data_IF_220266918308
#
_entry.id   IF_220266918308
#
_cell.length_a   1.000
_cell.length_b   1.000
_cell.length_c   1.000
_cell.angle_alpha   90.00
_cell.angle_beta   90.00
_cell.angle_gamma   90.00
#
_symmetry.space_group_name_H-M   'P 1'
#
loop_
_entity.id
_entity.type
_entity.pdbx_description
1 polymer ?
#
# COMPACT_ATOMS: atom_id res chain seq x y z
N UNK A 1 13.64 -21.62 -44.15
CA UNK A 1 13.86 -20.40 -42.89
C UNK A 1 14.72 -19.18 -43.08
N UNK A 2 14.39 -18.30 -43.37
CA UNK A 2 15.54 -16.84 -43.69
C UNK A 2 16.46 -16.65 -42.30
N UNK A 3 17.58 -16.57 -42.25
CA UNK A 3 18.71 -16.57 -42.02
C UNK A 3 18.34 -15.43 -40.72
N UNK A 4 17.31 -13.99 -41.08
CA UNK A 4 16.94 -13.54 -40.40
C UNK A 4 16.04 -13.59 -39.26
N UNK A 5 14.90 -14.59 -39.62
CA UNK A 5 14.04 -15.51 -38.45
C UNK A 5 14.65 -16.29 -37.92
N UNK A 6 15.95 -16.81 -37.71
CA UNK A 6 16.22 -17.39 -37.09
C UNK A 6 16.96 -16.67 -35.77
N UNK A 7 17.51 -15.23 -36.70
CA UNK A 7 18.62 -14.05 -35.78
C UNK A 7 17.56 -13.57 -34.68
N UNK A 8 16.08 -13.53 -35.67
CA UNK A 8 14.60 -12.58 -34.61
C UNK A 8 14.77 -13.52 -33.03
N UNK A 9 14.52 -14.77 -33.93
CA UNK A 9 14.20 -15.53 -32.55
C UNK A 9 15.38 -15.97 -31.87
N UNK A 10 15.92 -15.91 -32.00
CA UNK A 10 18.01 -15.75 -31.29
C UNK A 10 17.73 -14.77 -29.77
N UNK A 11 17.57 -13.91 -30.80
CA UNK A 11 17.26 -11.84 -30.18
C UNK A 11 15.97 -12.08 -28.72
N UNK A 12 15.12 -12.97 -29.41
CA UNK A 12 13.94 -12.67 -28.12
C UNK A 12 14.20 -13.65 -27.18
N UNK A 13 14.88 -15.01 -27.58
CA UNK A 13 15.15 -15.88 -26.11
C UNK A 13 16.28 -15.19 -25.34
N UNK A 14 17.32 -14.05 -26.04
CA UNK A 14 18.42 -13.30 -25.24
C UNK A 14 17.79 -12.62 -24.72
N UNK A 15 16.93 -11.68 -24.76
CA UNK A 15 16.24 -10.52 -23.98
C UNK A 15 15.12 -11.22 -23.08
N UNK A 16 14.60 -12.27 -23.42
CA UNK A 16 13.39 -12.86 -22.21
C UNK A 16 14.43 -13.53 -21.30
N UNK A 17 15.58 -13.82 -21.46
CA UNK A 17 16.88 -14.96 -20.47
C UNK A 17 17.63 -13.70 -19.42
N UNK A 18 17.82 -12.92 -20.38
CA UNK A 18 18.30 -11.49 -19.45
C UNK A 18 17.38 -11.04 -18.41
N UNK A 19 16.31 -10.64 -18.91
CA UNK A 19 14.96 -10.02 -18.16
C UNK A 19 14.86 -11.21 -16.91
N UNK A 20 14.73 -11.93 -17.13
CA UNK A 20 14.56 -13.74 -16.29
C UNK A 20 15.33 -13.65 -15.33
N UNK A 21 16.78 -13.15 -15.49
CA UNK A 21 17.98 -13.32 -14.87
C UNK A 21 18.41 -12.18 -13.73
N UNK A 22 18.07 -10.86 -14.34
CA UNK A 22 17.45 -9.77 -13.25
C UNK A 22 17.23 -10.03 -12.23
N UNK A 23 15.22 -10.25 -12.64
CA UNK A 23 14.17 -10.39 -11.88
C UNK A 23 14.93 -11.68 -10.66
N UNK A 24 15.69 -12.27 -10.98
CA UNK A 24 15.77 -13.83 -10.11
C UNK A 24 16.88 -13.13 -8.87
N UNK A 25 17.79 -12.35 -9.61
CA UNK A 25 19.01 -11.57 -8.55
C UNK A 25 17.93 -10.72 -8.01
N UNK A 26 17.19 -10.22 -8.11
CA UNK A 26 16.81 -9.15 -7.65
C UNK A 26 15.80 -9.77 -6.54
N UNK A 27 14.60 -10.59 -6.96
CA UNK A 27 14.25 -11.48 -5.50
C UNK A 27 15.27 -11.66 -4.69
N UNK A 28 16.56 -12.55 -4.81
CA UNK A 28 17.40 -12.97 -4.28
C UNK A 28 17.98 -11.95 -3.45
N UNK A 29 18.13 -10.36 -3.60
CA UNK A 29 18.53 -9.39 -2.82
C UNK A 29 17.48 -8.85 -1.83
N UNK A 30 15.98 -9.21 -2.69
CA UNK A 30 15.12 -8.79 -1.64
C UNK A 30 14.75 -9.44 -0.38
N UNK A 31 15.13 -10.81 -0.43
CA UNK A 31 15.07 -12.09 0.15
C UNK A 31 16.22 -11.94 1.27
N UNK A 32 17.58 -11.73 0.56
CA UNK A 32 18.83 -11.81 1.21
C UNK A 32 18.34 -10.30 2.47
N UNK A 33 18.26 -9.66 1.92
CA UNK A 33 17.54 -8.19 2.84
C UNK A 33 16.91 -8.50 3.62
N UNK A 34 15.61 -9.49 3.54
CA UNK A 34 14.59 -9.52 4.74
C UNK A 34 15.32 -10.65 5.79
N UNK A 35 16.08 -11.49 5.40
CA UNK A 35 16.54 -12.49 6.31
C UNK A 35 18.04 -11.54 7.25
N UNK A 36 18.77 -10.53 6.40
CA UNK A 36 19.62 -9.61 7.00
C UNK A 36 19.06 -9.06 7.94
N UNK A 37 17.87 -8.28 7.87
CA UNK A 37 17.24 -7.57 8.63
C UNK A 37 16.26 -8.24 9.85
N UNK A 38 16.03 -9.75 9.43
CA UNK A 38 15.24 -10.17 10.57
C UNK A 38 16.56 -10.83 11.78
N UNK A 39 17.89 -10.78 10.90
CA UNK A 39 18.86 -11.58 12.33
C UNK A 39 19.39 -9.93 12.35
N UNK A 40 19.45 -9.08 12.16
CA UNK A 40 20.34 -7.92 12.74
C UNK A 40 18.98 -7.48 13.72
N UNK A 41 17.59 -7.73 13.38
CA UNK A 41 16.73 -7.47 14.73
C UNK A 41 16.69 -8.23 15.93
N UNK A 42 16.59 -9.88 15.34
CA UNK A 42 16.97 -10.58 16.68
C UNK A 42 17.83 -10.77 17.42
N UNK A 43 19.61 -10.15 17.36
CA UNK A 43 20.57 -9.95 18.13
C UNK A 43 20.32 -8.87 19.58
N UNK A 44 19.23 -7.88 19.53
CA UNK A 44 18.83 -7.51 20.40
C UNK A 44 19.85 -5.90 20.55
N UNK A 45 20.77 -5.89 19.45
CA UNK A 45 21.42 -4.50 19.58
C UNK A 45 20.63 -3.35 19.41
N UNK A 46 20.86 -2.52 20.88
CA UNK A 46 19.96 -1.52 20.70
C UNK A 46 20.11 -0.16 19.80
N UNK A 47 21.19 0.36 19.82
CA UNK A 47 22.41 0.94 18.71
C UNK A 47 21.76 0.51 17.45
N UNK A 48 21.75 -0.40 17.27
CA UNK A 48 21.12 -0.84 15.63
C UNK A 48 19.50 -0.70 15.62
N UNK A 49 19.02 -1.51 16.32
CA UNK A 49 17.86 -0.85 16.34
C UNK A 49 16.94 0.41 16.00
N UNK A 50 17.72 1.30 16.76
CA UNK A 50 17.83 2.47 16.94
C UNK A 50 18.30 3.33 15.35
N UNK A 51 18.97 2.85 14.59
CA UNK A 51 19.16 3.25 13.52
C UNK A 51 18.33 2.53 12.66
N UNK A 52 17.63 1.19 12.63
CA UNK A 52 16.92 0.57 11.66
C UNK A 52 15.25 1.41 12.12
N UNK A 53 14.47 2.16 12.60
CA UNK A 53 13.77 2.49 13.48
C UNK A 53 13.50 3.71 12.84
N UNK A 54 14.85 4.51 12.48
CA UNK A 54 15.16 5.53 12.05
C UNK A 54 14.98 5.50 10.16
N UNK A 55 15.93 4.59 9.61
CA UNK A 55 15.59 4.25 8.80
C UNK A 55 14.16 4.17 8.36
N UNK A 56 13.54 3.31 8.92
CA UNK A 56 12.09 2.84 8.77
C UNK A 56 11.22 4.09 8.54
N UNK A 57 11.37 4.76 9.79
CA UNK A 57 10.47 6.12 9.73
C UNK A 57 10.54 6.83 8.19
N UNK A 58 11.65 7.31 8.17
CA UNK A 58 12.69 7.64 6.89
C UNK A 58 11.93 7.46 5.90
N UNK A 59 12.42 5.96 5.28
CA UNK A 59 11.67 5.20 3.91
C UNK A 59 9.90 5.49 4.09
N UNK A 60 9.55 5.30 5.13
CA UNK A 60 7.53 5.43 5.77
C UNK A 60 7.45 6.96 5.17
N UNK A 61 8.10 8.14 5.51
CA UNK A 61 7.63 9.16 5.21
C UNK A 61 8.18 9.88 3.39
N UNK A 62 8.97 8.88 3.30
CA UNK A 62 9.34 9.04 1.68
C UNK A 62 8.22 8.72 1.10
N UNK A 63 8.23 7.45 1.10
CA UNK A 63 6.67 6.53 0.58
C UNK A 63 5.26 7.30 0.82
N UNK A 64 5.06 7.52 1.95
CA UNK A 64 4.14 8.73 2.39
C UNK A 64 3.80 9.91 1.33
N UNK A 65 4.49 11.02 1.11
CA UNK A 65 5.07 11.74 0.22
C UNK A 65 5.00 11.73 -1.21
N UNK A 66 5.12 10.20 -1.45
CA UNK A 66 4.64 10.09 -2.89
C UNK A 66 3.65 9.60 -3.27
N UNK A 67 2.91 8.63 -2.19
CA UNK A 67 1.63 7.80 -2.36
C UNK A 67 0.93 8.42 -2.46
N UNK A 68 0.21 9.99 -1.42
CA UNK A 68 -0.92 10.52 -1.22
C UNK A 68 -1.14 11.39 -2.50
N UNK A 69 0.10 12.07 -3.25
CA UNK A 69 -0.30 12.51 -4.81
C UNK A 69 -0.59 11.56 -5.71
N UNK A 70 0.13 10.79 -5.48
CA UNK A 70 -0.01 9.46 -7.19
C UNK A 70 -0.96 8.85 -6.80
N UNK A 71 -1.85 8.67 -5.72
CA UNK A 71 -2.69 7.85 -5.08
C UNK A 71 -3.73 9.20 -5.85
N UNK A 72 -3.82 10.45 -5.84
CA UNK A 72 -5.59 11.50 -6.43
C UNK A 72 -4.93 11.22 -7.57
N UNK A 73 -3.96 11.66 -8.14
CA UNK A 73 -3.29 11.52 -9.73
C UNK A 73 -4.00 10.43 -10.43
N UNK A 74 -3.34 9.75 -10.08
CA UNK A 74 -3.82 8.13 -10.46
C UNK A 74 -5.50 8.02 -10.88
N UNK A 75 -6.21 8.04 -9.52
CA UNK A 75 -7.68 8.11 -9.65
C UNK A 75 -8.52 9.56 -10.91
N UNK A 76 -7.97 10.08 -10.88
CA UNK A 76 -8.22 11.80 -11.46
C UNK A 76 -8.35 11.12 -13.23
N UNK A 77 -6.74 11.06 -13.13
CA UNK A 77 -7.02 10.36 -15.27
C UNK A 77 -7.02 9.30 -15.30
N UNK A 78 -7.38 8.05 -14.65
CA UNK A 78 -7.87 7.09 -14.91
C UNK A 78 -9.48 7.21 -14.91
N UNK A 79 -10.09 8.20 -13.70
CA UNK A 79 -11.56 8.50 -14.29
C UNK A 79 -11.77 8.90 -15.16
N UNK A 80 -10.72 10.54 -15.57
CA UNK A 80 -11.26 11.34 -16.66
C UNK A 80 -11.30 10.27 -17.74
N UNK A 81 -10.59 9.68 -18.22
CA UNK A 81 -10.51 8.58 -19.78
C UNK A 81 -11.71 7.85 -19.58
N UNK A 82 -12.08 7.36 -17.85
CA UNK A 82 -12.95 6.25 -18.12
C UNK A 82 -14.53 6.59 -18.21
N UNK A 83 -14.96 7.92 -18.24
CA UNK A 83 -16.20 8.55 -17.98
C UNK A 83 -17.63 8.39 -18.86
N UNK A 84 -16.48 8.47 -20.39
CA UNK A 84 -17.00 8.26 -21.19
C UNK A 84 -17.41 7.27 -22.52
N UNK A 85 -16.97 6.05 -21.72
CA UNK A 85 -17.84 4.12 -22.13
C UNK A 85 -18.87 3.86 -21.11
N UNK A 86 -19.63 3.48 -22.14
CA UNK A 86 -20.86 2.79 -21.59
C UNK A 86 -20.43 1.41 -20.95
N UNK A 87 -19.21 0.58 -20.62
CA UNK A 87 -19.11 -0.99 -19.98
C UNK A 87 -18.43 0.32 -19.29
N UNK A 88 -17.88 0.66 -18.26
CA UNK A 88 -17.39 1.78 -17.16
C UNK A 88 -17.94 1.39 -16.02
N UNK A 89 -19.38 1.52 -16.19
CA UNK A 89 -20.43 1.52 -14.97
C UNK A 89 -20.27 0.01 -14.57
N UNK A 90 -20.34 -0.92 -15.88
CA UNK A 90 -20.50 -2.41 -15.48
C UNK A 90 -19.52 -3.14 -14.89
N UNK A 91 -18.20 -2.28 -15.21
CA UNK A 91 -16.62 -2.94 -14.32
C UNK A 91 -16.41 -1.95 -13.06
N UNK A 92 -16.64 -1.09 -12.77
CA UNK A 92 -16.89 -0.68 -11.48
C UNK A 92 -17.87 -1.20 -10.48
N UNK A 93 -19.11 -1.67 -11.17
CA UNK A 93 -20.04 -2.24 -9.90
C UNK A 93 -19.26 -3.63 -9.75
N UNK A 94 -18.68 -4.30 -10.80
CA UNK A 94 -18.10 -5.94 -10.75
C UNK A 94 -17.52 -5.64 -9.87
N UNK A 95 -16.25 -5.03 -9.54
CA UNK A 95 -14.87 -4.47 -9.03
C UNK A 95 -15.78 -4.21 -7.32
N UNK A 96 -16.73 -3.13 -6.90
CA UNK A 96 -17.44 -3.41 -6.10
C UNK A 96 -17.73 -4.44 -5.55
N UNK A 97 -19.15 -5.27 -6.28
CA UNK A 97 -19.47 -6.58 -5.64
C UNK A 97 -18.59 -7.54 -5.65
N UNK A 98 -17.16 -7.94 -5.95
CA UNK A 98 -16.09 -8.90 -6.20
C UNK A 98 -15.87 -8.71 -5.00
N UNK A 99 -15.14 -7.23 -4.63
CA UNK A 99 -14.27 -7.12 -3.58
C UNK A 99 -14.95 -7.11 -2.13
N UNK A 100 -16.16 -6.64 -2.30
CA UNK A 100 -17.20 -6.59 -1.00
C UNK A 100 -17.23 -8.23 -0.20
N UNK A 101 -17.78 -8.80 -1.51
CA UNK A 101 -18.15 -10.39 -1.33
C UNK A 101 -16.51 -11.10 -1.15
N UNK A 102 -15.19 -10.87 -1.32
CA UNK A 102 -14.14 -11.35 -1.34
C UNK A 102 -14.12 -10.72 0.44
N UNK A 103 -14.30 -9.81 0.74
CA UNK A 103 -14.10 -9.16 2.17
C UNK A 103 -14.88 -9.88 3.12
N UNK A 104 -16.36 -10.00 2.87
CA UNK A 104 -17.50 -10.87 3.73
C UNK A 104 -16.71 -12.17 3.79
N UNK A 105 -16.35 -12.98 2.67
CA UNK A 105 -15.74 -14.12 2.89
C UNK A 105 -14.32 -14.28 3.46
N UNK A 106 -13.59 -13.12 3.77
CA UNK A 106 -12.62 -13.54 4.52
C UNK A 106 -13.02 -12.99 5.75
N UNK A 107 -13.78 -12.03 6.04
CA UNK A 107 -14.24 -12.15 7.40
C UNK A 107 -14.71 -12.95 8.18
N UNK A 108 -15.72 -13.76 7.52
CA UNK A 108 -15.96 -14.99 7.73
C UNK A 108 -14.99 -16.05 8.02
N UNK A 109 -14.28 -16.37 7.13
CA UNK A 109 -13.00 -17.15 7.36
C UNK A 109 -12.07 -16.59 8.53
N UNK A 110 -11.98 -15.35 8.71
CA UNK A 110 -11.58 -14.81 9.64
C UNK A 110 -12.32 -15.51 11.21
N UNK A 111 -13.58 -15.15 11.30
CA UNK A 111 -14.60 -15.48 12.94
C UNK A 111 -14.22 -16.73 12.55
N UNK A 112 -14.56 -17.79 11.40
CA UNK A 112 -14.22 -19.47 11.45
C UNK A 112 -12.49 -19.94 12.84
N UNK A 113 -11.86 -18.91 11.88
CA UNK A 113 -10.70 -19.36 12.77
C UNK A 113 -10.50 -18.66 14.52
N UNK A 114 -11.15 -17.53 14.32
CA UNK A 114 -10.69 -17.13 15.43
C UNK A 114 -11.87 -17.81 16.38
N UNK A 115 -13.10 -18.63 16.13
CA UNK A 115 -13.44 -19.24 17.04
C UNK A 115 -12.82 -20.72 17.15
N UNK A 116 -11.73 -21.34 16.21
CA UNK A 116 -11.35 -22.70 16.19
C UNK A 116 -10.25 -22.36 17.30
N UNK A 117 -9.58 -21.20 16.62
CA UNK A 117 -8.23 -21.25 17.94
C UNK A 117 -8.38 -20.70 19.24
N UNK A 118 -9.79 -20.17 19.50
CA UNK A 118 -10.35 -19.53 20.50
C UNK A 118 -9.44 -18.77 21.52
N UNK A 119 -9.44 -18.02 21.24
CA UNK A 119 -8.00 -17.05 21.91
C UNK A 119 -8.93 -16.65 23.36
N UNK A 120 -9.19 -17.68 24.27
CA UNK A 120 -9.95 -16.96 25.25
C UNK A 120 -9.20 -16.86 26.71
N UNK A 121 -7.77 -16.46 26.62
CA UNK A 121 -7.12 -16.37 27.71
C UNK A 121 -5.72 -15.17 27.52
N UNK A 122 -5.91 -13.91 26.47
CA UNK A 122 -5.81 -12.70 26.56
C UNK A 122 -5.60 -11.88 27.96
N UNK A 123 -4.50 -11.79 28.69
CA UNK A 123 -5.17 -11.07 30.06
C UNK A 123 -5.00 -10.04 29.24
N UNK A 124 -6.15 -9.39 29.98
CA UNK A 124 -6.85 -7.97 29.68
C UNK A 124 -6.00 -6.77 29.25
N UNK A 125 -4.90 -6.68 30.04
CA UNK A 125 -3.47 -5.60 30.49
C UNK A 125 -2.54 -6.41 29.27
N UNK A 126 -2.56 -6.83 27.92
CA UNK A 126 -2.26 -7.10 27.16
C UNK A 126 -2.76 -6.30 25.90
N UNK A 127 -4.34 -6.49 26.35
CA UNK A 127 -5.16 -5.92 24.84
C UNK A 127 -4.80 -4.37 24.91
N UNK A 128 -4.79 -3.95 26.35
CA UNK A 128 -4.40 -2.40 26.65
C UNK A 128 -3.32 -1.85 25.96
N UNK A 129 -1.87 -2.34 26.50
CA UNK A 129 -1.00 -2.05 25.96
C UNK A 129 -0.41 -2.06 24.43
N UNK A 130 -1.61 -2.98 23.64
CA UNK A 130 -1.76 -2.06 22.28
C UNK A 130 -2.95 -1.63 22.04
N UNK A 131 -3.42 -0.98 23.13
CA UNK A 131 -4.82 0.47 22.60
C UNK A 131 -4.28 1.81 23.47
N UNK A 132 -2.86 1.88 23.82
CA UNK A 132 -2.44 3.28 24.26
C UNK A 132 -2.84 4.28 23.37
N UNK A 133 -2.93 3.97 22.05
CA UNK A 133 -2.99 4.93 21.02
C UNK A 133 -4.07 4.94 20.58
N UNK A 134 -5.15 3.85 21.35
CA UNK A 134 -6.58 4.62 20.69
C UNK A 134 -7.42 5.43 21.16
N UNK A 135 -7.69 6.52 20.01
CA UNK A 135 -8.58 7.57 20.74
C UNK A 135 -9.57 7.20 22.52
N UNK A 136 -9.28 7.97 22.96
CA UNK A 136 -10.10 7.59 24.31
C UNK A 136 -11.79 7.86 24.35
N UNK A 137 -11.62 8.04 22.83
CA UNK A 137 -13.32 8.52 22.45
C UNK A 137 -14.19 7.88 21.48
N UNK A 138 -13.47 6.53 21.12
CA UNK A 138 -13.80 5.52 20.41
C UNK A 138 -15.57 5.04 20.38
N UNK A 139 -16.06 4.99 21.59
CA UNK A 139 -17.39 4.80 22.20
C UNK A 139 -18.52 6.17 21.88
N UNK A 140 -18.14 7.09 21.03
CA UNK A 140 -18.92 8.03 20.68
C UNK A 140 -18.75 8.29 19.22
N UNK A 141 -17.81 7.80 18.36
CA UNK A 141 -17.87 8.51 16.85
C UNK A 141 -19.29 7.68 16.36
N UNK A 142 -20.20 8.40 16.08
CA UNK A 142 -21.50 8.07 15.40
C UNK A 142 -20.71 7.51 13.98
N UNK A 143 -21.66 6.60 13.53
CA UNK A 143 -21.19 6.06 11.98
C UNK A 143 -21.84 7.71 10.71
N UNK A 144 -22.92 8.68 11.48
CA UNK A 144 -22.40 10.06 10.96
C UNK A 144 -21.17 10.84 10.81
N UNK A 145 -20.74 10.78 11.98
CA UNK A 145 -19.38 11.32 11.98
C UNK A 145 -18.04 10.87 11.39
N UNK A 146 -18.42 9.60 11.52
CA UNK A 146 -17.52 8.68 10.51
C UNK A 146 -17.96 9.24 8.84
N UNK A 147 -18.92 9.23 7.85
CA UNK A 147 -18.81 9.63 6.52
C UNK A 147 -18.81 11.35 6.70
N UNK A 148 -19.31 11.79 7.62
CA UNK A 148 -18.70 13.77 7.50
C UNK A 148 -17.04 13.06 7.78
N UNK A 149 -16.74 12.36 8.83
CA UNK A 149 -15.15 12.91 8.49
C UNK A 149 -14.73 12.43 6.48
N UNK A 150 -15.33 11.91 6.05
CA UNK A 150 -14.90 10.98 4.85
C UNK A 150 -15.41 12.44 3.89
N UNK A 151 -16.20 13.44 3.84
CA UNK A 151 -16.59 14.76 2.83
C UNK A 151 -16.13 15.63 3.27
N UNK A 152 -14.41 15.86 3.17
CA UNK A 152 -13.95 16.92 3.46
C UNK A 152 -14.19 18.72 3.15
N UNK A 153 -14.49 19.76 4.20
CA UNK A 153 -14.64 20.84 3.99
C UNK A 153 -13.18 21.59 3.35
N UNK A 154 -12.29 20.99 2.83
CA UNK A 154 -11.15 21.69 2.16
C UNK A 154 -10.53 21.09 0.99
N UNK A 155 -9.96 21.48 0.08
CA UNK A 155 -9.43 20.81 -1.15
C UNK A 155 -8.16 20.26 -0.34
N UNK A 156 -7.68 21.09 0.30
CA UNK A 156 -5.85 21.13 1.00
C UNK A 156 -5.53 20.05 2.14
N UNK A 157 -6.36 19.96 3.24
CA UNK A 157 -6.54 19.26 4.63
C UNK A 157 -6.09 17.98 3.87
N UNK A 158 -6.84 17.26 3.31
CA UNK A 158 -6.82 16.09 3.28
C UNK A 158 -5.54 14.88 3.25
N UNK A 159 -4.65 16.52 2.39
CA UNK A 159 -3.22 16.20 1.19
C UNK A 159 -2.21 16.12 2.58
N UNK A 160 -2.95 17.37 3.44
CA UNK A 160 -1.64 17.33 4.76
C UNK A 160 -2.18 16.15 5.97
N UNK A 161 -3.08 15.59 6.06
CA UNK A 161 -3.27 14.94 6.88
C UNK A 161 -3.27 13.51 6.39
N UNK A 162 -3.47 13.36 5.12
CA UNK A 162 -2.93 11.97 4.48
C UNK A 162 -4.25 11.09 4.88
N UNK A 163 -4.95 12.16 4.71
CA UNK A 163 -6.33 11.28 4.51
C UNK A 163 -7.34 10.28 3.37
N UNK A 164 -6.31 9.46 3.03
CA UNK A 164 -6.37 8.77 1.86
C UNK A 164 -8.10 8.77 1.46
N UNK A 165 -8.94 8.47 2.30
CA UNK A 165 -10.33 8.42 1.80
C UNK A 165 -11.26 9.86 1.13
N UNK A 166 -11.02 10.88 1.87
CA UNK A 166 -11.20 11.89 1.28
C UNK A 166 -10.51 12.19 0.26
N UNK A 167 -9.06 12.18 -0.13
CA UNK A 167 -8.29 12.50 -1.05
C UNK A 167 -9.09 11.14 -2.46
N UNK A 168 -9.67 10.24 -2.17
CA UNK A 168 -9.93 9.37 -3.34
C UNK A 168 -11.43 10.17 -4.02
N UNK A 169 -12.42 10.80 -2.75
CA UNK A 169 -13.57 11.08 -2.68
C UNK A 169 -13.27 12.76 -3.93
N UNK A 170 -12.49 13.62 -3.50
CA UNK A 170 -12.13 14.84 -4.52
C UNK A 170 -11.65 14.67 -5.31
N UNK A 171 -10.58 13.52 -5.56
CA UNK A 171 -10.05 12.65 -6.75
C UNK A 171 -11.10 12.68 -7.82
N UNK A 172 -12.15 11.48 -7.56
CA UNK A 172 -13.18 11.33 -8.38
C UNK A 172 -14.45 12.00 -8.50
N UNK A 173 -14.26 13.09 -7.74
CA UNK A 173 -15.19 13.69 -8.24
C UNK A 173 -14.52 15.02 -9.34
N UNK A 174 -13.02 15.11 -9.16
CA UNK A 174 -12.19 15.41 -9.92
C UNK A 174 -12.33 15.22 -11.33
N UNK A 175 -11.98 13.56 -11.14
CA UNK A 175 -11.68 13.01 -12.55
C UNK A 175 -12.87 12.73 -13.52
N UNK A 176 -14.18 12.58 -12.35
CA UNK A 176 -15.95 12.21 -13.62
C UNK A 176 -16.11 13.72 -14.03
N UNK A 177 -15.87 14.85 -13.11
CA UNK A 177 -15.89 16.47 -13.32
C UNK A 177 -15.02 16.40 -14.64
N UNK A 178 -13.82 16.24 -15.23
CA UNK A 178 -13.14 15.84 -16.57
C UNK A 178 -13.60 15.23 -17.17
N UNK A 179 -13.92 14.09 -16.97
CA UNK A 179 -14.77 13.11 -17.80
C UNK A 179 -15.96 13.77 -18.55
N UNK A 180 -16.79 14.62 -17.83
CA UNK A 180 -17.97 15.57 -18.61
C UNK A 180 -18.26 16.47 -19.18
N UNK A 181 -16.72 17.15 -18.77
CA UNK A 181 -15.86 18.38 -19.44
C UNK A 181 -16.38 18.21 -21.24
N UNK A 182 -16.63 19.59 -21.59
CA UNK A 182 -16.71 19.63 -22.96
C UNK A 182 -15.44 19.27 -23.96
N UNK A 183 -14.87 18.80 -24.64
CA UNK A 183 -13.55 19.13 -25.54
C UNK A 183 -13.50 20.14 -26.01
N UNK A 184 -12.31 20.47 -25.51
CA UNK A 184 -11.52 22.09 -25.62
C UNK A 184 -10.61 22.58 -25.26
N UNK A 185 -9.45 23.11 -25.85
CA UNK A 185 -7.93 23.35 -25.77
C UNK A 185 -7.35 22.93 -24.16
N UNK A 186 -8.35 24.20 -23.47
CA UNK A 186 -8.40 24.45 -22.15
C UNK A 186 -8.21 22.82 -21.12
N UNK A 187 -9.40 21.57 -21.39
CA UNK A 187 -9.32 20.65 -20.84
C UNK A 187 -8.20 19.78 -21.46
N UNK A 188 -8.37 19.66 -22.44
CA UNK A 188 -6.43 18.95 -23.00
C UNK A 188 -5.15 19.35 -22.28
N UNK A 189 -4.96 20.73 -22.23
CA UNK A 189 -3.82 21.44 -21.16
C UNK A 189 -3.93 20.47 -20.30
N UNK A 190 -4.95 20.61 -19.53
CA UNK A 190 -5.13 20.19 -17.45
C UNK A 190 -5.15 18.64 -17.88
N UNK A 191 -5.52 18.11 -18.64
CA UNK A 191 -5.17 16.33 -18.66
C UNK A 191 -3.76 16.03 -18.99
N UNK A 192 -2.93 16.85 -20.22
CA UNK A 192 -1.39 16.69 -20.36
C UNK A 192 -0.80 16.89 -18.97
N UNK A 193 -1.34 18.15 -18.51
CA UNK A 193 -0.87 18.62 -17.25
C UNK A 193 -0.42 17.52 -16.12
N UNK A 194 -2.30 16.73 -15.72
CA UNK A 194 -2.22 15.66 -14.71
C UNK A 194 -1.06 14.31 -15.20
N UNK A 195 -1.71 14.01 -16.41
CA UNK A 195 -0.32 12.99 -16.80
C UNK A 195 0.85 13.30 -16.40
N UNK A 196 1.71 14.28 -17.09
CA UNK A 196 3.28 14.55 -17.16
C UNK A 196 3.44 14.59 -15.91
N UNK A 197 2.48 15.00 -14.72
CA UNK A 197 2.88 15.38 -13.23
C UNK A 197 2.79 14.02 -12.66
N UNK A 198 2.20 13.37 -13.01
CA UNK A 198 1.83 11.27 -12.60
C UNK A 198 2.78 11.01 -13.01
N UNK A 199 3.69 11.00 -14.31
CA UNK A 199 4.86 10.67 -14.71
C UNK A 199 6.08 10.85 -14.22
N UNK A 200 5.95 12.36 -13.45
CA UNK A 200 7.10 12.94 -13.09
C UNK A 200 7.01 12.00 -11.18
N UNK A 201 5.94 12.11 -11.16
CA UNK A 201 5.75 11.35 -9.62
C UNK A 201 6.13 9.40 -9.56
N UNK A 202 5.95 8.98 -10.81
CA UNK A 202 6.47 7.88 -11.04
C UNK A 202 7.96 7.59 -11.20
N UNK A 203 8.63 8.46 -11.97
CA UNK A 203 10.28 8.38 -12.30
C UNK A 203 10.57 8.70 -10.54
N UNK A 204 10.04 9.25 -9.69
CA UNK A 204 10.19 9.23 -8.35
C UNK A 204 10.11 8.35 -7.50
N UNK A 205 8.93 7.76 -7.38
CA UNK A 205 8.75 6.03 -7.32
C UNK A 205 9.77 5.08 -7.94
N UNK A 206 10.32 5.25 -9.27
CA UNK A 206 11.28 4.33 -9.46
C UNK A 206 12.86 4.21 -8.56
N UNK A 207 12.79 5.90 -8.09
CA UNK A 207 13.96 5.97 -7.67
C UNK A 207 13.96 5.37 -6.04
N UNK A 208 12.64 5.55 -5.39
CA UNK A 208 12.85 5.40 -3.98
C UNK A 208 12.49 3.43 -4.42
N UNK A 209 12.06 2.89 -4.95
CA UNK A 209 12.13 1.39 -5.44
C UNK A 209 14.07 1.17 -5.15
N UNK A 210 14.78 1.99 -5.80
CA UNK A 210 16.57 1.52 -5.52
C UNK A 210 16.15 1.41 -4.46
N UNK A 211 15.94 2.33 -3.35
CA UNK A 211 16.18 2.78 -1.81
C UNK A 211 15.37 1.42 -1.78
N UNK A 212 14.63 0.68 -1.83
CA UNK A 212 13.78 -0.16 -1.36
C UNK A 212 14.05 -1.57 -0.33
N UNK A 213 15.59 -1.96 -0.84
CA UNK A 213 16.25 -3.07 -0.19
C UNK A 213 16.36 -2.61 1.13
N UNK A 214 17.13 -1.47 1.72
CA UNK A 214 17.50 -0.79 2.35
C UNK A 214 16.04 -0.79 3.65
N UNK A 215 15.15 -0.05 3.14
CA UNK A 215 13.50 -0.27 3.63
C UNK A 215 13.26 -1.91 4.27
N UNK A 216 13.29 -3.04 3.37
CA UNK A 216 13.30 -3.99 3.44
C UNK A 216 14.11 -4.45 4.93
N UNK A 217 15.47 -4.60 5.06
CA UNK A 217 15.97 -4.34 5.92
C UNK A 217 15.85 -3.84 7.02
N UNK A 218 15.70 -2.33 6.83
CA UNK A 218 15.35 -1.86 8.35
C UNK A 218 13.55 -2.36 8.94
N UNK A 219 13.00 -2.61 8.13
CA UNK A 219 11.38 -3.34 8.41
C UNK A 219 11.73 -4.72 9.21
N UNK A 220 12.21 -5.31 8.64
CA UNK A 220 12.53 -6.78 8.70
C UNK A 220 12.87 -6.46 10.25
N UNK A 221 14.49 -6.18 9.79
CA UNK A 221 14.81 -5.58 11.81
C UNK A 221 13.50 -5.52 13.16
N UNK A 222 13.32 -4.46 12.90
CA UNK A 222 12.09 -3.52 13.56
C UNK A 222 11.23 -4.80 14.04
N UNK A 223 10.74 -5.35 12.85
CA UNK A 223 9.76 -6.77 13.23
C UNK A 223 10.51 -7.55 14.23
N UNK A 224 11.76 -7.94 13.44
CA UNK A 224 12.32 -9.23 14.08
C UNK A 224 12.68 -8.74 15.48
N UNK A 225 12.92 -7.79 16.42
CA UNK A 225 13.63 -7.02 17.39
C UNK A 225 12.13 -7.20 18.01
N UNK A 226 10.91 -6.41 18.00
CA UNK A 226 9.54 -7.10 18.36
C UNK A 226 9.56 -8.30 18.61
N UNK A 227 9.58 -9.17 18.07
CA UNK A 227 9.96 -10.30 18.22
C UNK A 227 9.99 -11.02 19.27
N UNK A 228 12.00 -10.94 18.84
CA UNK A 228 12.86 -10.99 19.78
C UNK A 228 12.80 -10.74 21.23
N UNK A 229 12.58 -9.11 21.38
CA UNK A 229 11.60 -9.01 22.91
C UNK A 229 10.69 -9.72 23.15
N UNK A 230 10.21 -11.10 22.71
CA UNK A 230 9.34 -11.44 23.90
C UNK A 230 7.71 -11.19 23.30
N UNK A 231 7.58 -9.88 23.24
CA UNK A 231 5.90 -9.38 22.93
C UNK A 231 5.49 -10.39 22.32
N UNK A 232 5.70 -11.02 20.51
CA UNK A 232 4.98 -11.68 20.04
C UNK A 232 5.09 -13.17 20.62
N UNK A 233 5.95 -13.84 21.12
CA UNK A 233 5.77 -15.27 21.21
C UNK A 233 5.68 -15.08 22.51
N UNK A 234 4.90 -14.46 23.07
CA UNK A 234 4.07 -14.14 24.55
C UNK A 234 2.80 -13.89 24.27
N UNK A 235 3.04 -13.65 22.91
CA UNK A 235 1.36 -12.90 22.49
C UNK A 235 1.05 -14.80 21.92
N UNK A 236 1.55 -15.32 21.05
CA UNK A 236 1.31 -16.60 20.69
C UNK A 236 1.46 -17.51 21.16
N UNK A 237 2.23 -17.34 22.15
CA UNK A 237 1.73 -18.66 23.35
C UNK A 237 0.48 -18.69 23.76
N UNK A 238 -0.06 -17.35 23.99
CA UNK A 238 -1.51 -17.12 24.57
C UNK A 238 -2.49 -17.44 23.97
N UNK A 239 -2.14 -17.91 22.25
CA UNK A 239 -3.07 -17.95 21.01
C UNK A 239 -3.35 -19.45 20.94
N UNK A 240 -2.09 -20.32 21.72
CA UNK A 240 -2.06 -21.16 20.65
C UNK A 240 -2.29 -22.62 22.55
N UNK A 241 -1.97 -22.77 23.55
CA UNK A 241 -1.88 -23.04 25.11
C UNK A 241 -3.48 -22.70 25.24
N UNK A 242 -4.17 -22.67 24.66
CA UNK A 242 -6.04 -23.47 25.08
C UNK A 242 -6.39 -24.83 24.17
#
# INVERSE_FOLDING_TARGET
MTMEKVMEKTMEIQDKKQGKSKKTKQLALWIGALILGAILGALGIEVLNGMMNFVATVYTRLFQLLAVPTIALAVITTLSSLGNQADTGKIFRHAIVYTLLTTIAAAAVGLVLYNIVAPGNLPTDMVLSGTSELPQNLEQTSYYDHILGVIPNNIIKPFAEGNVLSILLLAAAAGIALAKMPQSNKKEVVVKGLLGLQDLLFMLIRGLIWALPLGIVAFAAQLSAQFSAGIVMYLFGKYFES
#
